data_IF_912793524361
#
_entry.id   IF_912793524361
#
_cell.length_a   1.000
_cell.length_b   1.000
_cell.length_c   1.000
_cell.angle_alpha   90.00
_cell.angle_beta   90.00
_cell.angle_gamma   90.00
#
_symmetry.space_group_name_H-M   'P 1'
#
loop_
_entity.id
_entity.type
_entity.pdbx_description
1 polymer ?
#
# COMPACT_ATOMS: atom_id res chain seq x y z
N UNK A 1 -3.71 4.59 10.33
CA UNK A 1 -4.31 6.13 9.94
C UNK A 1 -3.08 6.88 10.35
N UNK A 2 -2.09 6.52 10.71
CA UNK A 2 -0.98 8.01 11.03
C UNK A 2 0.13 8.21 9.77
N UNK A 3 -0.19 7.97 8.70
CA UNK A 3 0.61 8.49 7.63
C UNK A 3 0.33 10.02 7.02
N UNK A 4 -1.20 10.49 7.34
CA UNK A 4 -1.43 11.55 6.53
C UNK A 4 -0.35 12.87 7.17
N UNK A 5 -0.76 12.60 8.48
CA UNK A 5 -0.30 13.63 9.48
C UNK A 5 1.22 13.99 9.09
N UNK A 6 2.02 12.88 9.05
CA UNK A 6 3.19 13.24 8.64
C UNK A 6 3.74 14.25 7.51
N UNK A 7 2.84 14.65 6.43
CA UNK A 7 3.13 14.65 4.99
C UNK A 7 2.60 15.86 5.38
N UNK A 8 1.23 16.95 6.05
CA UNK A 8 1.32 17.65 6.10
C UNK A 8 2.23 18.53 6.87
N UNK A 9 2.45 17.73 8.24
CA UNK A 9 3.65 18.55 8.74
C UNK A 9 5.16 18.50 8.38
N UNK A 10 5.10 17.83 7.50
CA UNK A 10 6.46 17.99 6.59
C UNK A 10 6.23 19.37 5.60
N UNK A 11 5.23 19.49 5.06
CA UNK A 11 4.53 20.10 3.71
C UNK A 11 5.12 22.11 4.95
N UNK A 12 4.93 21.72 5.96
CA UNK A 12 4.92 23.22 6.88
C UNK A 12 6.06 23.74 7.14
N UNK A 13 7.01 22.35 7.56
CA UNK A 13 8.12 22.31 7.51
C UNK A 13 9.00 22.98 6.78
N UNK A 14 8.97 22.21 5.66
CA UNK A 14 9.70 22.92 3.73
C UNK A 14 9.40 24.22 3.12
N UNK A 15 7.91 24.70 3.40
CA UNK A 15 6.87 25.57 3.29
C UNK A 15 8.26 27.00 3.72
N UNK A 16 8.78 26.91 4.63
CA UNK A 16 9.86 27.42 5.70
C UNK A 16 10.99 28.09 5.39
N UNK A 17 11.49 26.92 4.31
CA UNK A 17 13.22 26.83 3.74
C UNK A 17 12.48 26.86 2.26
N UNK A 18 13.10 28.40 1.84
CA UNK A 18 13.56 28.59 0.75
C UNK A 18 14.21 27.64 -0.60
N UNK A 19 14.53 26.63 -0.46
CA UNK A 19 14.99 25.51 -1.44
C UNK A 19 14.26 24.52 -2.02
N UNK A 20 13.00 25.46 -2.77
CA UNK A 20 11.74 24.80 -2.91
C UNK A 20 11.34 23.64 -4.28
N UNK A 21 12.55 24.00 -5.22
CA UNK A 21 12.05 23.18 -6.29
C UNK A 21 12.58 21.58 -6.36
N UNK A 22 13.95 21.36 -6.08
CA UNK A 22 14.23 19.88 -6.13
C UNK A 22 13.83 19.39 -5.10
N UNK A 23 13.33 19.66 -3.90
CA UNK A 23 13.25 19.12 -2.17
C UNK A 23 11.39 18.75 -3.22
N UNK A 24 10.48 19.76 -3.62
CA UNK A 24 9.34 19.64 -4.14
C UNK A 24 9.46 18.24 -5.02
N UNK A 25 9.72 18.37 -5.76
CA UNK A 25 10.27 17.28 -7.29
C UNK A 25 10.74 15.53 -6.39
N UNK A 26 11.21 15.53 -5.61
CA UNK A 26 11.69 14.36 -4.79
C UNK A 26 10.38 14.10 -3.96
N UNK A 27 9.97 14.75 -3.02
CA UNK A 27 8.95 15.11 -2.37
C UNK A 27 7.78 14.15 -3.13
N UNK A 28 7.26 15.00 -4.24
CA UNK A 28 6.40 14.31 -5.25
C UNK A 28 6.77 12.98 -5.90
N UNK A 29 8.11 12.51 -6.00
CA UNK A 29 8.26 11.33 -6.84
C UNK A 29 8.45 10.09 -5.68
N UNK A 30 7.99 10.87 -4.00
CA UNK A 30 8.05 9.77 -3.10
C UNK A 30 6.64 9.68 -2.97
N UNK A 31 5.69 10.94 -2.87
CA UNK A 31 4.61 10.40 -2.70
C UNK A 31 3.50 9.68 -3.73
N UNK A 32 3.59 9.97 -4.91
CA UNK A 32 3.67 9.01 -6.21
C UNK A 32 4.07 7.56 -5.73
N UNK A 33 5.20 7.12 -5.42
CA UNK A 33 5.34 6.17 -5.33
C UNK A 33 4.46 5.46 -3.74
N UNK A 34 4.74 5.93 -2.76
CA UNK A 34 3.41 5.68 -1.44
C UNK A 34 2.67 5.74 -1.87
N UNK A 35 1.57 6.40 -2.91
CA UNK A 35 0.50 6.05 -3.54
C UNK A 35 0.39 5.11 -4.27
N UNK A 36 1.47 4.72 -4.94
CA UNK A 36 1.17 3.63 -5.72
C UNK A 36 1.53 2.45 -5.50
N UNK A 37 2.11 2.49 -4.33
CA UNK A 37 2.36 1.52 -3.12
C UNK A 37 1.06 0.92 -2.71
N UNK A 38 0.04 1.87 -2.16
CA UNK A 38 -1.43 1.76 -1.23
C UNK A 38 -2.06 1.31 -2.64
N UNK A 39 -2.10 1.77 -3.48
CA UNK A 39 -3.25 1.32 -4.57
C UNK A 39 -2.95 0.02 -5.16
N UNK A 40 -1.55 -0.19 -5.11
CA UNK A 40 -1.39 -1.75 -5.93
C UNK A 40 -1.39 -2.86 -4.60
N UNK A 41 -1.22 -2.40 -3.35
CA UNK A 41 -1.75 -3.10 -2.45
C UNK A 41 -3.06 -3.67 -1.84
N UNK A 42 -3.76 -2.63 -2.26
CA UNK A 42 -5.74 -2.55 -2.23
C UNK A 42 -5.95 -3.55 -2.78
N UNK A 43 -5.42 -3.19 -4.49
CA UNK A 43 -5.68 -4.34 -5.44
C UNK A 43 -5.43 -5.77 -5.09
N UNK A 44 -4.62 -6.04 -4.78
CA UNK A 44 -3.41 -7.10 -4.49
C UNK A 44 -4.54 -7.86 -3.56
N UNK A 45 -5.07 -7.48 -2.27
CA UNK A 45 -5.64 -7.59 -1.35
C UNK A 45 -6.90 -7.79 -1.95
N UNK A 46 -7.79 -7.33 -2.95
CA UNK A 46 -9.03 -7.45 -3.27
C UNK A 46 -9.02 -8.74 -4.46
N UNK A 47 -7.83 -9.03 -5.86
CA UNK A 47 -7.67 -10.35 -6.18
C UNK A 47 -7.10 -11.35 -5.67
N UNK A 48 -6.70 -11.21 -4.57
CA UNK A 48 -6.31 -12.63 -3.56
C UNK A 48 -8.06 -12.84 -3.14
N UNK A 49 -8.39 -12.34 -2.35
CA UNK A 49 -10.36 -12.14 -1.79
C UNK A 49 -10.87 -12.91 -2.88
N UNK A 50 -10.35 -12.51 -4.04
CA UNK A 50 -11.55 -13.23 -5.49
C UNK A 50 -11.29 -14.65 -5.91
N UNK A 51 -10.14 -14.50 -5.58
CA UNK A 51 -9.11 -16.34 -5.83
C UNK A 51 -9.64 -16.95 -4.80
N UNK A 52 -9.39 -16.77 -3.77
CA UNK A 52 -9.74 -17.46 -2.41
C UNK A 52 -10.93 -17.70 -2.69
N UNK A 53 -12.62 -16.97 -2.62
CA UNK A 53 -13.84 -17.12 -2.99
C UNK A 53 -13.30 -18.33 -4.32
N UNK A 54 -12.97 -18.01 -5.02
CA UNK A 54 -12.96 -19.20 -6.62
C UNK A 54 -12.54 -20.40 -6.22
N UNK A 55 -11.28 -20.44 -5.35
CA UNK A 55 -11.48 -21.56 -5.03
C UNK A 55 -11.52 -22.41 -3.48
N UNK A 56 -13.08 -22.04 -3.18
CA UNK A 56 -13.74 -21.87 -2.03
C UNK A 56 -14.73 -22.73 -3.10
N UNK A 57 -15.45 -21.71 -4.07
CA UNK A 57 -16.31 -22.69 -4.90
C UNK A 57 -16.33 -23.61 -6.00
N UNK A 58 -15.12 -23.71 -6.04
CA UNK A 58 -14.65 -24.95 -7.07
C UNK A 58 -13.61 -25.91 -6.19
N UNK A 59 -14.10 -25.94 -4.88
CA UNK A 59 -13.54 -27.10 -3.49
C UNK A 59 -12.15 -27.22 -3.84
N UNK A 60 -11.42 -26.28 -4.46
CA UNK A 60 -9.65 -26.20 -4.39
C UNK A 60 -8.93 -26.10 -3.23
N UNK A 61 -8.73 -26.93 -2.75
CA UNK A 61 -8.34 -26.64 -1.40
C UNK A 61 -6.68 -26.21 -1.22
N UNK A 62 -5.84 -26.78 -2.10
CA UNK A 62 -4.51 -26.26 -2.62
C UNK A 62 -4.37 -24.66 -3.20
N UNK A 63 -5.36 -24.44 -3.67
CA UNK A 63 -5.33 -23.19 -4.02
C UNK A 63 -5.79 -22.28 -2.93
N UNK A 64 -6.71 -22.61 -2.29
CA UNK A 64 -7.62 -21.53 -1.01
C UNK A 64 -6.50 -21.66 0.00
N UNK A 65 -5.30 -22.68 0.16
CA UNK A 65 -4.49 -22.51 1.59
C UNK A 65 -3.26 -21.57 0.54
N UNK A 66 -2.68 -21.75 -0.48
CA UNK A 66 -1.79 -20.76 -1.19
C UNK A 66 -2.29 -19.11 -1.23
N UNK A 67 -3.41 -19.21 -1.34
CA UNK A 67 -3.59 -17.73 -1.83
C UNK A 67 -4.11 -16.98 -0.25
N UNK A 68 -4.95 -17.89 0.33
CA UNK A 68 -4.94 -17.62 2.06
C UNK A 68 -3.82 -17.12 2.73
N UNK A 69 -2.40 -17.65 2.35
CA UNK A 69 -1.72 -17.77 2.84
C UNK A 69 -0.51 -16.17 2.66
N UNK A 70 -0.43 -16.17 1.00
CA UNK A 70 -0.13 -14.90 0.26
C UNK A 70 -1.05 -13.70 1.21
N UNK A 71 -2.64 -13.88 1.25
CA UNK A 71 -3.34 -12.65 1.57
C UNK A 71 -2.89 -12.44 3.32
N UNK A 72 -2.28 -13.52 4.08
CA UNK A 72 -2.01 -13.07 5.29
C UNK A 72 -0.99 -12.24 5.13
N UNK A 73 0.25 -12.78 4.70
CA UNK A 73 1.74 -12.52 4.50
C UNK A 73 1.24 -10.55 4.36
N UNK A 74 0.31 -10.13 3.17
CA UNK A 74 0.18 -9.15 2.57
C UNK A 74 -0.36 -8.19 3.69
N UNK A 75 -1.07 -8.66 4.55
CA UNK A 75 -1.51 -8.01 6.11
C UNK A 75 -0.53 -7.60 6.91
N UNK A 76 0.49 -8.73 6.94
CA UNK A 76 1.54 -8.75 8.01
C UNK A 76 2.40 -7.72 7.27
N UNK A 77 2.69 -7.56 6.33
CA UNK A 77 3.60 -5.98 5.72
C UNK A 77 2.66 -4.81 6.14
N UNK A 78 1.17 -5.02 6.74
CA UNK A 78 0.61 -3.70 6.87
C UNK A 78 1.23 -3.34 8.37
N UNK A 79 1.47 -4.09 9.00
CA UNK A 79 1.28 -3.76 10.67
C UNK A 79 2.63 -3.62 11.21
N UNK A 80 3.79 -4.07 10.02
CA UNK A 80 5.05 -3.75 10.41
C UNK A 80 5.45 -2.52 10.14
#
# INVERSE_FOLDING_TARGET
>A
MENYYSYADFMKAMAQTKKITEAEKLLNDIYLDLFLKHVHRSQQEEQLMALIDEALDSNDRDSFETYSAQLQALKQEEEA
#
